data_IF_274778005962
#
_entry.id   IF_274778005962
#
_cell.length_a   1.000
_cell.length_b   1.000
_cell.length_c   1.000
_cell.angle_alpha   90.00
_cell.angle_beta   90.00
_cell.angle_gamma   90.00
#
_symmetry.space_group_name_H-M   'P 1'
#
loop_
_entity.id
_entity.type
_entity.pdbx_description
1 polymer ?
#
# COMPACT_ATOMS: atom_id res chain seq x y z
N UNK A 1 -0.74 -20.27 -9.70
CA UNK A 1 -2.06 -20.40 -10.31
C UNK A 1 -2.21 -18.61 -10.51
N UNK A 2 -2.00 -18.21 -11.42
CA UNK A 2 -2.20 -16.52 -11.51
C UNK A 2 -3.69 -16.28 -11.30
N UNK A 3 -3.61 -15.66 -10.23
CA UNK A 3 -5.44 -14.87 -10.11
C UNK A 3 -5.42 -13.78 -10.29
N UNK A 4 -6.60 -13.12 -11.03
CA UNK A 4 -6.58 -11.62 -10.72
C UNK A 4 -7.19 -11.29 -9.30
N UNK A 5 -6.39 -10.41 -8.92
CA UNK A 5 -6.44 -9.90 -7.67
C UNK A 5 -7.31 -8.60 -7.81
N UNK A 6 -7.82 -7.45 -6.88
CA UNK A 6 -8.57 -6.47 -6.95
C UNK A 6 -8.09 -5.26 -6.00
N UNK A 7 -7.66 -4.24 -5.75
CA UNK A 7 -7.01 -3.25 -5.01
C UNK A 7 -7.09 -1.67 -5.20
N UNK A 8 -6.19 -1.22 -4.32
CA UNK A 8 -6.03 0.12 -4.16
C UNK A 8 -4.22 0.11 -4.27
N UNK A 9 -4.20 1.39 -5.26
CA UNK A 9 -2.76 1.76 -4.91
C UNK A 9 -2.50 3.54 -5.03
N UNK A 10 -1.31 4.17 -4.16
CA UNK A 10 -1.18 5.31 -3.88
C UNK A 10 0.15 5.49 -3.87
N UNK A 11 1.08 6.71 -3.66
CA UNK A 11 2.04 7.05 -3.33
C UNK A 11 2.21 7.89 -2.34
N UNK A 12 2.77 7.26 -1.18
CA UNK A 12 3.36 8.69 -0.17
C UNK A 12 4.97 8.69 0.16
N UNK A 13 5.15 9.76 -0.06
CA UNK A 13 5.94 10.43 0.40
C UNK A 13 7.36 9.55 -0.41
N UNK A 14 7.37 9.03 -1.55
CA UNK A 14 8.65 8.30 -2.13
C UNK A 14 7.97 6.84 -2.51
N UNK A 15 7.53 6.15 -1.54
CA UNK A 15 6.62 4.82 -1.09
C UNK A 15 5.57 4.81 -2.11
N UNK A 16 5.81 3.51 -2.72
CA UNK A 16 4.53 3.05 -3.75
C UNK A 16 3.82 2.41 -2.54
N UNK A 17 2.82 2.79 -2.20
CA UNK A 17 1.39 1.61 -1.57
C UNK A 17 0.58 0.75 -2.62
N UNK A 18 0.15 -0.27 -2.16
CA UNK A 18 -0.50 -1.34 -2.64
C UNK A 18 -1.09 -2.17 -1.58
N UNK A 19 -2.40 -1.80 -2.03
CA UNK A 19 -3.41 -2.78 -1.09
C UNK A 19 -4.19 -3.66 -1.70
N UNK A 20 -3.92 -4.82 -1.51
CA UNK A 20 -4.47 -6.24 -2.56
C UNK A 20 -5.51 -7.19 -1.93
N UNK A 21 -7.03 -7.12 -2.67
CA UNK A 21 -7.43 -8.25 -2.24
C UNK A 21 -7.58 -9.39 -2.29
N UNK A 22 -7.07 -10.30 -1.58
CA UNK A 22 -7.31 -12.04 -1.69
C UNK A 22 -8.16 -12.86 -0.73
N UNK A 23 -9.35 -13.09 -1.63
CA UNK A 23 -10.02 -13.78 -0.71
C UNK A 23 -11.13 -12.74 0.37
N UNK A 24 -11.04 -13.15 1.72
CA UNK A 24 -11.63 -12.47 2.48
C UNK A 24 -10.50 -11.82 3.36
N UNK A 25 -9.14 -11.34 2.66
CA UNK A 25 -8.06 -10.57 3.26
C UNK A 25 -7.54 -9.64 2.35
N UNK A 26 -7.15 -8.58 3.28
CA UNK A 26 -6.25 -7.88 2.55
C UNK A 26 -4.76 -7.61 2.62
N UNK A 27 -3.98 -7.67 1.67
CA UNK A 27 -2.52 -7.83 2.15
C UNK A 27 -2.11 -5.92 1.90
N UNK A 28 -1.23 -5.76 2.20
CA UNK A 28 -0.87 -4.25 2.54
C UNK A 28 0.86 -4.58 2.15
N UNK A 29 1.29 -3.81 1.23
CA UNK A 29 2.74 -3.74 0.69
C UNK A 29 3.10 -2.73 0.43
N UNK A 30 3.88 -2.08 1.14
CA UNK A 30 4.97 -0.79 0.47
C UNK A 30 6.34 -1.43 -0.06
N UNK A 31 6.77 -0.42 -1.00
CA UNK A 31 8.32 -0.58 -1.34
C UNK A 31 8.33 0.25 -2.08
N UNK A 32 9.84 0.86 -2.33
CA UNK A 32 10.44 1.79 -3.25
C UNK A 32 11.72 0.80 -3.40
N UNK A 33 12.55 1.75 -4.56
CA UNK A 33 14.12 1.23 -5.36
C UNK A 33 14.84 0.15 -3.75
N UNK A 34 14.45 1.06 -2.97
CA UNK A 34 15.98 0.51 -1.38
C UNK A 34 14.67 -1.11 -0.64
N UNK A 35 13.50 -1.01 -0.74
CA UNK A 35 12.89 -1.19 0.39
C UNK A 35 11.61 -2.33 0.11
N UNK A 36 11.23 -3.37 0.58
CA UNK A 36 9.79 -3.59 0.12
C UNK A 36 9.29 -4.06 2.21
N UNK A 37 8.19 -3.68 2.10
CA UNK A 37 7.46 -3.65 3.67
C UNK A 37 6.21 -3.96 3.60
N UNK A 38 6.58 -5.26 4.10
CA UNK A 38 4.67 -6.44 4.13
C UNK A 38 4.17 -6.10 5.20
N UNK A 39 2.95 -5.43 4.95
CA UNK A 39 1.98 -5.11 6.73
C UNK A 39 1.41 -6.62 6.69
N UNK A 40 0.69 -6.52 8.32
CA UNK A 40 -0.20 -7.82 8.84
C UNK A 40 -1.43 -7.80 7.57
N UNK A 41 -1.94 -9.18 7.76
CA UNK A 41 -3.29 -9.10 7.19
C UNK A 41 -4.59 -8.25 7.68
N UNK A 42 -5.09 -7.87 7.06
CA UNK A 42 -6.79 -7.27 7.07
C UNK A 42 -7.48 -7.72 6.39
N UNK A 43 -8.54 -7.29 7.35
CA UNK A 43 -10.14 -7.87 6.68
C UNK A 43 -10.77 -6.81 6.22
N UNK A 44 -10.61 -5.98 5.96
CA UNK A 44 -11.53 -4.66 5.19
C UNK A 44 -10.26 -4.05 4.49
N UNK A 45 -11.13 -3.30 3.13
CA UNK A 45 -10.77 -2.18 2.14
C UNK A 45 -10.07 -1.08 3.47
N UNK A 46 -11.08 -0.69 4.47
CA UNK A 46 -10.68 0.71 4.85
C UNK A 46 -9.22 0.43 5.56
N UNK A 47 -9.69 -0.54 6.22
CA UNK A 47 -8.55 -1.25 7.93
C UNK A 47 -7.02 -1.46 7.20
N UNK A 48 -7.35 -1.99 6.04
CA UNK A 48 -6.18 -2.13 4.99
C UNK A 48 -5.27 -0.62 4.50
N UNK A 49 -6.13 0.35 3.96
CA UNK A 49 -5.85 1.40 3.77
C UNK A 49 -4.71 2.55 5.02
N UNK A 50 -5.68 2.29 6.07
CA UNK A 50 -5.38 2.89 7.31
C UNK A 50 -3.87 2.59 7.53
N UNK A 51 -4.11 1.11 8.13
CA UNK A 51 -2.66 0.28 8.34
C UNK A 51 -1.12 0.67 7.27
N UNK A 52 -2.00 0.44 6.33
CA UNK A 52 -0.61 1.26 5.16
C UNK A 52 -0.09 2.16 5.52
N UNK A 53 -1.37 3.02 5.34
CA UNK A 53 -0.54 4.58 5.89
C UNK A 53 0.44 4.87 7.11
N UNK A 54 -0.56 4.08 7.99
CA UNK A 54 0.41 3.83 9.25
C UNK A 54 1.45 3.42 9.44
N UNK A 55 1.81 2.35 8.77
CA UNK A 55 3.34 1.47 8.39
C UNK A 55 4.20 2.11 7.59
N UNK A 56 3.91 3.19 6.48
CA UNK A 56 4.46 3.75 5.80
C UNK A 56 5.38 4.85 6.84
N UNK A 57 4.24 6.06 7.70
CA UNK A 57 4.31 6.73 8.62
C UNK A 57 5.73 6.24 9.54
N UNK A 58 5.55 5.27 10.29
CA UNK A 58 6.17 4.10 11.22
C UNK A 58 7.70 4.05 10.24
N UNK A 59 7.96 3.69 9.07
CA UNK A 59 9.11 3.45 8.45
C UNK A 59 9.90 5.26 7.88
N UNK A 60 8.98 6.04 7.45
CA UNK A 60 9.67 7.57 7.67
C UNK A 60 10.23 7.91 8.83
N UNK A 61 9.39 7.51 9.72
CA UNK A 61 9.70 7.94 11.42
C UNK A 61 10.86 7.19 11.75
N UNK A 62 11.21 5.91 11.28
CA UNK A 62 12.39 5.40 11.41
C UNK A 62 13.44 5.72 10.83
N UNK A 63 13.13 5.89 9.83
CA UNK A 63 14.58 6.40 8.45
C UNK A 63 14.61 8.15 9.27
N UNK A 64 14.38 8.60 9.74
CA UNK A 64 14.34 10.31 10.22
C UNK A 64 14.19 11.11 8.56
N UNK A 65 13.12 10.41 7.65
CA UNK A 65 12.56 11.05 6.84
C UNK A 65 10.90 11.61 6.91
N UNK A 66 10.67 11.84 8.07
CA UNK A 66 9.39 12.53 8.19
C UNK A 66 9.35 13.70 7.94
N UNK A 67 8.00 13.98 6.75
CA UNK A 67 8.19 15.81 6.63
C UNK A 67 7.78 16.74 7.67
N UNK A 68 8.55 17.45 8.16
CA UNK A 68 7.66 18.67 8.77
C UNK A 68 6.35 18.99 8.86
N UNK A 69 5.84 18.53 7.48
CA UNK A 69 4.64 18.91 7.62
C UNK A 69 3.43 17.86 6.89
N UNK A 70 2.43 17.42 7.59
CA UNK A 70 1.91 16.63 7.47
C UNK A 70 1.71 16.45 5.73
N UNK A 71 2.15 15.36 4.72
CA UNK A 71 1.66 15.84 3.53
C UNK A 71 -0.01 15.23 3.13
N UNK A 72 -0.05 15.48 1.70
CA UNK A 72 -1.37 15.61 1.47
C UNK A 72 -2.52 14.46 1.82
N UNK A 73 -3.41 14.31 2.33
CA UNK A 73 -3.77 12.36 1.75
C UNK A 73 -3.53 12.39 0.45
N UNK A 74 -2.94 10.50 0.27
CA UNK A 74 -3.25 9.99 -0.58
C UNK A 74 -4.40 9.66 -1.67
N UNK A 75 -3.88 10.14 -2.44
CA UNK A 75 -5.17 9.58 -4.01
C UNK A 75 -4.91 7.97 -4.04
N UNK A 76 -5.95 7.24 -3.54
CA UNK A 76 -5.86 6.25 -3.84
C UNK A 76 -6.91 5.42 -5.33
N UNK A 77 -5.65 4.90 -5.94
CA UNK A 77 -6.14 4.47 -7.17
C UNK A 77 -6.33 3.10 -7.16
N UNK A 78 -7.69 2.76 -8.31
CA UNK A 78 -7.63 1.28 -8.86
C UNK A 78 -6.53 0.25 -8.91
N UNK A 79 -6.00 -0.47 -8.56
CA UNK A 79 -4.77 -1.00 -9.42
C UNK A 79 -5.38 -1.45 -10.64
N UNK A 80 -4.12 -1.28 -11.66
CA UNK A 80 -4.79 -1.78 -12.96
C UNK A 80 -3.22 -3.10 -13.48
N UNK A 81 -3.63 -3.30 -15.19
CA UNK A 81 -2.74 -4.43 -15.34
C UNK A 81 -1.35 -4.04 -15.57
N UNK A 82 -0.67 -3.06 -14.92
CA UNK A 82 0.56 -2.65 -14.79
C UNK A 82 1.04 -2.68 -13.73
N UNK A 83 -0.01 -2.68 -12.42
CA UNK A 83 0.59 -3.02 -10.94
C UNK A 83 1.41 -4.43 -11.14
N UNK A 84 2.11 -4.75 -9.80
CA UNK A 84 2.75 -5.86 -10.15
C UNK A 84 2.49 -7.04 -9.93
N UNK A 85 1.16 -7.23 -9.61
CA UNK A 85 0.11 -8.61 -9.59
C UNK A 85 -0.68 -8.50 -10.80
N UNK A 86 -1.15 -9.75 -10.93
CA UNK A 86 -2.26 -9.77 -11.55
C UNK A 86 -3.34 -9.70 -11.50
N UNK A 87 -3.79 -8.41 -11.97
CA UNK A 87 -5.25 -7.40 -11.69
C UNK A 87 -6.61 -7.69 -12.72
N UNK A 88 -7.39 -7.73 -12.15
CA UNK A 88 -8.35 -7.80 -12.62
C UNK A 88 -8.99 -6.16 -13.19
N UNK A 89 -9.02 -6.18 -14.69
CA UNK A 89 -9.35 -4.83 -15.12
C UNK A 89 -10.91 -4.60 -14.78
#
# INVERSE_FOLDING_TARGET
MFRPLTGFRTTYQGLTIVVASEFDEWRVILHSPEVVIQGQRQYSAAKAKEHALMLAKSYLEECGRLPESPPPEPEWQPTGPRDWLVWKA
#
